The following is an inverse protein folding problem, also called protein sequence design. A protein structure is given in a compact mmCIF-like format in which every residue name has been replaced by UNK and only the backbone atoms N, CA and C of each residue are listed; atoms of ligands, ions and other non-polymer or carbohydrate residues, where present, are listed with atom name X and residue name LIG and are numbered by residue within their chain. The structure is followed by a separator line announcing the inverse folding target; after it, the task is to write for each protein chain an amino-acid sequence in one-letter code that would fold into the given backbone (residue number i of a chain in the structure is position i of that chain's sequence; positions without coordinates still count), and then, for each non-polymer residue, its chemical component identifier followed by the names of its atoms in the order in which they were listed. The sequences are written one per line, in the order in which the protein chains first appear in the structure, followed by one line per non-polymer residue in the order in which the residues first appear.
data_IF_253447881117
#
_entry.id   IF_253447881117
#
_cell.length_a   1.000
_cell.length_b   1.000
_cell.length_c   1.000
_cell.angle_alpha   90.00
_cell.angle_beta   90.00
_cell.angle_gamma   90.00
#
_symmetry.space_group_name_H-M   'P 1'
#
loop_
_entity.id
_entity.type
_entity.pdbx_description
1 polymer ?
#
# COMPACT_ATOMS: atom_id res chain seq x y z
N UNK A 1 -68.69 -29.23 -9.04
CA UNK A 1 -67.66 -29.52 -9.83
C UNK A 1 -66.57 -29.81 -9.26
N UNK A 2 -65.77 -30.50 -8.45
CA UNK A 2 -64.33 -30.55 -8.07
C UNK A 2 -62.95 -30.79 -9.41
N UNK A 3 -62.68 -29.68 -9.91
CA UNK A 3 -61.37 -29.84 -10.42
C UNK A 3 -60.25 -30.51 -10.01
N UNK A 4 -59.95 -31.65 -10.22
CA UNK A 4 -59.23 -32.18 -9.37
C UNK A 4 -57.82 -31.63 -10.43
N UNK A 5 -57.03 -31.21 -10.21
CA UNK A 5 -56.03 -30.66 -10.63
C UNK A 5 -54.55 -31.78 -10.45
N UNK A 6 -54.81 -32.99 -12.04
CA UNK A 6 -53.71 -33.94 -11.62
C UNK A 6 -52.68 -33.24 -12.03
N UNK A 7 -51.60 -33.30 -10.96
CA UNK A 7 -50.42 -32.83 -11.39
C UNK A 7 -49.25 -33.85 -12.09
N UNK A 8 -49.79 -33.62 -14.08
CA UNK A 8 -48.79 -34.76 -14.68
C UNK A 8 -47.56 -35.69 -13.69
N UNK A 9 -46.95 -36.91 -14.02
CA UNK A 9 -46.18 -37.14 -13.55
C UNK A 9 -44.86 -36.36 -14.80
N UNK A 10 -44.98 -35.80 -15.96
CA UNK A 10 -43.89 -35.15 -16.20
C UNK A 10 -43.82 -33.83 -15.81
N UNK A 11 -44.49 -32.85 -15.10
CA UNK A 11 -44.61 -31.74 -14.21
C UNK A 11 -43.40 -32.09 -13.39
N UNK A 12 -42.82 -33.01 -12.34
CA UNK A 12 -42.62 -32.98 -11.37
C UNK A 12 -41.31 -33.34 -11.89
N UNK A 13 -41.19 -33.95 -12.93
CA UNK A 13 -39.80 -34.34 -13.26
C UNK A 13 -39.37 -32.89 -14.03
N UNK A 14 -39.78 -32.43 -14.71
CA UNK A 14 -39.31 -30.69 -14.70
C UNK A 14 -39.03 -30.00 -13.66
N UNK A 15 -39.86 -30.57 -12.80
CA UNK A 15 -39.72 -28.79 -11.87
C UNK A 15 -38.26 -29.77 -10.40
N UNK A 16 -38.31 -30.71 -10.92
CA UNK A 16 -36.90 -31.36 -10.20
C UNK A 16 -35.58 -31.40 -11.26
N UNK A 17 -35.96 -31.12 -12.01
CA UNK A 17 -34.29 -30.72 -13.15
C UNK A 17 -34.08 -29.07 -12.84
N UNK A 18 -35.48 -28.42 -12.53
CA UNK A 18 -35.50 -26.93 -12.59
C UNK A 18 -34.33 -27.08 -11.12
N UNK A 19 -35.05 -27.57 -10.26
CA UNK A 19 -34.00 -27.17 -8.63
C UNK A 19 -32.79 -28.01 -8.98
N UNK A 20 -32.42 -28.83 -9.39
CA UNK A 20 -31.22 -29.19 -9.62
C UNK A 20 -30.49 -28.41 -10.45
N UNK A 21 -30.50 -28.05 -11.57
CA UNK A 21 -29.96 -26.95 -12.11
C UNK A 21 -29.75 -25.56 -11.01
N UNK A 22 -30.89 -24.77 -10.35
CA UNK A 22 -30.91 -23.72 -9.69
C UNK A 22 -29.77 -24.12 -8.53
N UNK A 23 -29.57 -25.35 -8.31
CA UNK A 23 -28.94 -25.96 -6.77
C UNK A 23 -27.20 -25.81 -7.35
N UNK A 24 -26.67 -26.42 -8.62
CA UNK A 24 -25.73 -26.74 -9.18
C UNK A 24 -25.13 -24.76 -9.47
N UNK A 25 -26.02 -23.90 -10.03
CA UNK A 25 -25.30 -22.90 -10.05
C UNK A 25 -25.19 -22.18 -9.00
N UNK A 26 -26.18 -21.96 -7.78
CA UNK A 26 -25.64 -21.80 -6.76
C UNK A 26 -24.37 -22.26 -6.12
N UNK A 27 -24.07 -23.34 -6.01
CA UNK A 27 -23.18 -24.41 -5.19
C UNK A 27 -21.77 -23.73 -6.52
N UNK A 28 -21.74 -23.51 -7.62
CA UNK A 28 -20.69 -22.85 -8.78
C UNK A 28 -20.38 -21.58 -8.16
N UNK A 29 -21.53 -20.62 -7.72
CA UNK A 29 -20.93 -19.25 -8.11
C UNK A 29 -20.60 -19.11 -6.45
N UNK A 30 -21.37 -19.75 -4.84
CA UNK A 30 -20.58 -19.61 -4.01
C UNK A 30 -19.28 -20.52 -4.00
N UNK A 31 -18.67 -21.45 -4.56
CA UNK A 31 -17.21 -21.63 -5.06
C UNK A 31 -16.57 -20.81 -5.38
N UNK A 32 -16.89 -19.86 -6.76
CA UNK A 32 -16.14 -18.90 -7.25
C UNK A 32 -15.93 -17.85 -6.57
N UNK A 33 -17.40 -17.65 -5.58
CA UNK A 33 -16.71 -15.97 -4.45
C UNK A 33 -15.69 -16.58 -3.94
N UNK A 34 -15.90 -18.25 -2.87
CA UNK A 34 -15.13 -18.67 -1.64
C UNK A 34 -13.62 -18.36 -2.90
N UNK A 35 -13.60 -18.98 -3.59
CA UNK A 35 -12.07 -18.76 -4.10
C UNK A 35 -11.19 -16.90 -4.62
N UNK A 36 -12.38 -16.17 -4.62
CA UNK A 36 -11.81 -14.89 -4.61
C UNK A 36 -11.21 -14.46 -3.80
N UNK A 37 -12.81 -14.96 -2.43
CA UNK A 37 -12.04 -14.03 -1.31
C UNK A 37 -10.77 -14.62 -0.78
N UNK A 38 -10.02 -15.82 -0.81
CA UNK A 38 -9.29 -16.58 -0.74
C UNK A 38 -7.53 -16.17 -0.99
N UNK A 39 -7.94 -15.52 -2.59
CA UNK A 39 -6.81 -14.51 -3.42
C UNK A 39 -7.07 -13.23 -2.43
N UNK A 40 -7.76 -12.87 -2.48
CA UNK A 40 -8.01 -11.40 -1.55
C UNK A 40 -6.73 -12.02 0.09
N UNK A 41 -7.73 -12.58 0.78
CA UNK A 41 -6.27 -12.64 1.69
C UNK A 41 -5.34 -13.15 1.93
N UNK A 42 -4.71 -13.60 0.82
CA UNK A 42 -3.55 -14.53 0.57
C UNK A 42 -2.66 -12.94 0.15
N UNK A 43 -3.05 -12.44 -0.57
CA UNK A 43 -2.62 -10.82 -1.02
C UNK A 43 -2.54 -9.98 0.10
N UNK A 44 -3.52 -9.68 0.76
CA UNK A 44 -3.54 -8.98 1.85
C UNK A 44 -2.53 -9.37 2.99
N UNK A 45 -2.30 -10.51 3.37
CA UNK A 45 -1.39 -11.38 3.81
C UNK A 45 -0.10 -11.57 3.42
N UNK A 46 0.38 -11.04 2.30
CA UNK A 46 1.12 -10.84 1.72
C UNK A 46 1.93 -9.43 1.80
N UNK A 47 1.09 -8.79 1.33
CA UNK A 47 1.25 -7.24 1.95
C UNK A 47 1.62 -7.08 2.82
N UNK A 48 0.87 -7.36 4.11
CA UNK A 48 1.32 -7.16 5.44
C UNK A 48 2.59 -7.50 5.78
N UNK A 49 3.08 -8.85 5.38
CA UNK A 49 4.05 -9.64 5.64
C UNK A 49 5.28 -8.53 4.93
N UNK A 50 4.94 -8.30 4.27
CA UNK A 50 6.20 -7.08 3.29
C UNK A 50 6.41 -5.95 4.16
N UNK A 51 5.16 -5.33 4.67
CA UNK A 51 5.27 -3.77 5.23
C UNK A 51 5.56 -4.18 6.30
N UNK A 52 5.46 -4.61 7.22
CA UNK A 52 6.13 -5.11 8.65
C UNK A 52 7.75 -6.01 8.36
N UNK A 53 8.38 -6.56 8.04
CA UNK A 53 9.52 -6.63 6.90
C UNK A 53 9.69 -5.51 7.11
N UNK A 54 9.80 -4.50 6.05
CA UNK A 54 10.24 -3.18 5.45
C UNK A 54 10.27 -2.74 7.23
N UNK A 55 9.30 -2.17 8.02
CA UNK A 55 9.08 -1.73 9.06
C UNK A 55 10.46 -1.98 10.06
N UNK A 56 10.40 -3.09 10.48
CA UNK A 56 11.65 -4.25 10.94
C UNK A 56 12.87 -3.59 10.53
N UNK A 57 13.18 -3.78 9.19
CA UNK A 57 14.26 -3.42 8.85
C UNK A 57 14.68 -1.92 9.00
N UNK A 58 13.85 -0.79 8.53
CA UNK A 58 13.60 0.73 8.82
C UNK A 58 13.93 1.17 10.73
N UNK A 59 13.57 0.24 11.49
CA UNK A 59 13.94 -0.11 12.95
C UNK A 59 14.79 -0.05 13.33
N UNK A 60 15.61 -1.37 12.85
CA UNK A 60 16.97 -1.51 13.17
C UNK A 60 18.25 -1.08 12.51
N UNK A 61 17.77 -0.38 11.07
CA UNK A 61 18.61 0.84 10.74
C UNK A 61 18.96 2.07 11.93
N UNK A 62 17.56 2.20 12.51
CA UNK A 62 17.77 3.62 13.36
C UNK A 62 18.42 3.33 14.59
N UNK A 63 18.37 2.05 15.16
CA UNK A 63 18.76 1.34 16.41
C UNK A 63 20.19 1.12 15.86
N UNK A 64 20.85 0.82 14.47
CA UNK A 64 22.16 0.99 14.37
C UNK A 64 22.84 2.46 14.30
N UNK A 65 21.73 3.55 13.86
CA UNK A 65 22.29 4.75 13.80
C UNK A 65 22.19 5.46 14.87
N UNK A 66 21.63 5.33 16.25
CA UNK A 66 21.66 4.96 17.00
C UNK A 66 22.91 5.04 17.88
N UNK A 67 22.90 3.78 18.17
CA UNK A 67 24.48 3.11 18.47
C UNK A 67 26.01 4.00 17.76
N UNK A 68 25.86 4.61 16.43
CA UNK A 68 27.03 5.23 15.60
C UNK A 68 27.04 6.48 16.22
N UNK A 69 25.98 7.62 16.58
CA UNK A 69 25.53 8.29 16.92
C UNK A 69 26.12 8.97 18.40
N UNK A 70 25.82 7.94 19.05
CA UNK A 70 26.45 7.58 20.86
C UNK A 70 27.92 7.23 20.81
N UNK A 71 28.18 6.99 19.83
CA UNK A 71 29.85 6.42 20.27
C UNK A 71 30.54 7.51 19.30
N UNK A 72 29.38 8.44 18.23
CA UNK A 72 30.46 9.92 17.86
C UNK A 72 30.01 10.75 18.91
N UNK A 73 30.97 11.55 19.17
CA UNK A 73 31.37 13.02 20.06
C UNK A 73 29.87 14.58 19.98
N UNK A 74 30.00 14.34 18.48
CA UNK A 74 29.28 14.63 17.78
C UNK A 74 28.43 14.43 17.19
N UNK A 75 27.24 14.87 16.33
CA UNK A 75 26.47 14.34 14.98
C UNK A 75 27.21 14.77 13.82
N UNK A 76 28.14 15.83 13.47
CA UNK A 76 29.24 16.63 12.15
C UNK A 76 30.02 15.64 12.66
N UNK A 77 30.80 14.98 13.38
CA UNK A 77 31.78 14.27 13.69
C UNK A 77 31.45 12.67 12.51
N UNK A 78 30.38 12.09 12.58
CA UNK A 78 29.97 10.68 11.73
C UNK A 78 30.04 10.72 10.85
N UNK A 79 31.00 10.15 9.79
CA UNK A 79 31.00 10.47 7.93
C UNK A 79 29.86 10.19 7.52
N UNK A 80 29.11 10.94 6.83
CA UNK A 80 28.89 10.60 5.46
C UNK A 80 28.67 8.78 5.02
N UNK A 81 29.61 8.99 4.71
CA UNK A 81 30.31 7.35 4.22
C UNK A 81 29.57 6.01 5.25
N UNK A 82 29.65 6.41 6.36
CA UNK A 82 29.46 5.67 7.50
C UNK A 82 28.28 5.33 8.04
N UNK A 83 27.47 6.87 7.89
CA UNK A 83 25.54 6.57 7.33
C UNK A 83 25.32 5.89 6.07
N UNK A 84 25.88 5.76 4.91
CA UNK A 84 25.49 5.02 4.20
C UNK A 84 26.27 3.86 4.34
N UNK A 85 27.34 3.34 4.57
CA UNK A 85 27.26 1.83 5.34
C UNK A 85 26.41 1.31 6.04
N UNK A 86 25.94 2.23 7.12
CA UNK A 86 24.61 1.34 8.01
C UNK A 86 23.45 1.07 7.52
N UNK A 87 23.01 2.07 6.66
CA UNK A 87 22.30 2.14 5.77
C UNK A 87 22.11 1.17 4.36
N UNK A 88 23.04 0.06 4.49
CA UNK A 88 23.16 -0.37 3.49
C UNK A 88 21.65 -1.12 3.11
N UNK A 89 21.27 -1.26 1.84
CA UNK A 89 20.20 -1.73 1.14
C UNK A 89 19.03 -0.77 1.53
N UNK A 90 18.71 0.47 2.70
CA UNK A 90 18.25 1.79 2.22
C UNK A 90 18.14 2.78 0.89
N UNK A 91 17.57 3.62 1.17
CA UNK A 91 17.59 4.66 0.01
C UNK A 91 17.96 5.97 0.46
N UNK A 92 19.11 6.76 0.93
CA UNK A 92 19.32 7.70 1.49
C UNK A 92 18.96 8.71 0.88
N UNK A 93 18.17 9.43 1.02
CA UNK A 93 17.67 10.94 0.03
C UNK A 93 18.43 11.97 0.59
N UNK A 94 18.22 11.82 2.26
CA UNK A 94 18.82 13.15 2.63
C UNK A 94 19.49 12.80 4.07
N UNK A 95 20.92 13.57 3.73
CA UNK A 95 22.11 13.72 4.59
C UNK A 95 22.45 15.21 5.41
N UNK A 96 21.13 15.74 6.00
CA UNK A 96 22.55 17.40 6.36
C UNK A 96 22.55 17.70 7.33
N UNK A 97 23.72 18.50 7.65
CA UNK A 97 24.10 19.23 8.77
C UNK A 97 22.67 20.45 8.97
N UNK A 98 22.42 20.78 9.78
CA UNK A 98 21.95 22.05 10.03
C UNK A 98 22.82 23.62 10.89
N UNK A 99 22.42 24.68 10.60
CA UNK A 99 23.51 25.69 11.49
C UNK A 99 23.50 25.25 12.81
N UNK A 100 22.68 24.93 13.80
CA UNK A 100 22.84 24.72 14.71
C UNK A 100 23.55 23.36 15.63
N UNK A 101 24.37 22.40 14.39
CA UNK A 101 24.83 21.41 14.49
C UNK A 101 23.68 19.62 14.83
N UNK A 102 22.41 20.39 14.32
CA UNK A 102 21.64 19.10 14.48
C UNK A 102 21.68 18.41 12.64
N UNK A 103 21.50 17.12 12.94
CA UNK A 103 21.90 16.25 11.90
C UNK A 103 20.30 15.87 11.04
N UNK A 104 20.14 15.63 10.26
CA UNK A 104 18.63 15.48 9.63
C UNK A 104 19.35 14.51 8.55
N UNK A 105 18.62 12.98 8.60
CA UNK A 105 18.85 12.14 7.88
C UNK A 105 17.30 11.75 7.02
N UNK A 106 17.17 11.34 6.28
CA UNK A 106 15.65 11.03 5.53
C UNK A 106 16.65 9.70 5.07
N UNK A 107 15.54 8.21 5.00
CA UNK A 107 16.04 7.06 4.41
C UNK A 107 15.35 6.43 4.03
N UNK A 108 14.68 5.74 3.14
CA UNK A 108 13.58 5.25 2.61
C UNK A 108 13.88 3.21 2.47
N UNK A 109 13.16 2.59 2.73
CA UNK A 109 12.93 1.44 2.96
C UNK A 109 11.99 0.59 2.19
N UNK A 110 12.22 0.28 0.89
CA UNK A 110 11.24 -0.60 -0.07
C UNK A 110 10.11 -1.29 0.75
N UNK A 111 9.24 -1.71 0.28
CA UNK A 111 8.29 -2.21 0.78
C UNK A 111 7.75 -3.78 -0.09
N UNK A 112 7.33 -2.64 -1.64
CA UNK A 112 7.65 -3.32 -2.74
C UNK A 112 7.84 -2.24 -4.09
N UNK A 113 7.35 -2.87 -5.29
CA UNK A 113 8.10 -1.90 -6.33
C UNK A 113 7.77 -0.33 -6.23
N UNK A 114 6.73 -0.36 -5.74
CA UNK A 114 5.79 1.06 -6.03
C UNK A 114 5.77 1.41 -4.44
N UNK A 115 6.32 0.74 -3.11
CA UNK A 115 5.95 1.45 -1.86
C UNK A 115 6.97 1.28 -1.09
N UNK A 116 7.65 2.10 -0.21
CA UNK A 116 8.60 2.09 0.78
C UNK A 116 8.44 2.97 2.29
N UNK A 117 8.62 2.99 3.14
CA UNK A 117 8.75 3.51 4.24
C UNK A 117 9.73 4.39 4.30
N UNK A 118 9.38 5.79 4.37
CA UNK A 118 10.34 7.00 4.93
C UNK A 118 10.32 7.02 6.33
N UNK A 119 11.86 7.19 6.69
CA UNK A 119 12.40 7.77 8.06
C UNK A 119 12.86 9.15 7.77
N UNK A 120 12.37 10.33 8.74
CA UNK A 120 13.22 11.30 9.06
C UNK A 120 13.64 11.33 10.34
N UNK A 121 14.49 10.83 10.29
CA UNK A 121 15.09 11.22 12.06
C UNK A 121 16.24 12.88 12.15
N UNK A 122 15.92 13.49 13.29
CA UNK A 122 16.79 14.78 13.50
C UNK A 122 17.68 14.20 14.69
N UNK A 123 18.84 14.37 14.65
CA UNK A 123 19.94 13.82 15.46
C UNK A 123 20.36 15.25 16.38
N UNK A 124 20.33 15.59 17.63
CA UNK A 124 21.13 17.16 18.18
C UNK A 124 21.61 16.67 19.41
N UNK A 125 22.78 17.22 19.73
CA UNK A 125 23.84 17.41 21.09
C UNK A 125 23.05 18.39 21.73
N UNK A 126 22.80 18.30 22.92
CA UNK A 126 22.37 19.13 24.53
C UNK A 126 23.10 18.82 25.47
N UNK A 127 22.90 19.51 26.37
CA UNK A 127 23.95 19.59 27.93
C UNK A 127 23.32 18.17 28.45
N UNK A 128 22.58 17.71 28.22
CA UNK A 128 22.25 16.51 28.69
C UNK A 128 22.49 15.31 27.66
N UNK A 129 23.06 15.17 26.41
CA UNK A 129 23.88 14.68 26.01
C UNK A 129 22.90 14.11 24.13
N UNK A 130 22.95 13.45 23.30
CA UNK A 130 22.81 13.07 22.24
C UNK A 130 20.99 12.95 22.65
N UNK A 131 20.31 13.61 21.77
CA UNK A 131 18.95 13.61 21.59
C UNK A 131 18.72 13.10 20.32
N UNK A 132 17.60 11.85 19.94
CA UNK A 132 16.98 11.54 18.57
C UNK A 132 15.61 12.39 18.82
N UNK A 133 14.57 12.83 17.58
CA UNK A 133 13.63 12.95 17.45
C UNK A 133 13.86 12.49 16.19
N UNK A 134 12.08 11.63 15.96
CA UNK A 134 11.76 11.04 14.83
C UNK A 134 10.49 12.11 14.03
N UNK A 135 10.92 12.68 12.92
CA UNK A 135 10.15 13.68 12.51
C UNK A 135 9.04 13.53 11.63
N UNK A 136 9.36 12.37 11.00
CA UNK A 136 8.67 11.42 10.03
C UNK A 136 8.85 10.19 10.10
N UNK A 137 7.46 9.18 9.89
CA UNK A 137 7.85 7.60 9.72
C UNK A 137 6.27 7.12 9.52
N UNK A 138 6.67 6.93 8.00
CA UNK A 138 5.41 7.12 6.80
C UNK A 138 5.63 6.01 5.81
N UNK A 139 4.56 5.16 5.21
CA UNK A 139 4.64 4.58 4.09
C UNK A 139 4.65 5.41 3.07
N UNK A 140 5.67 5.77 2.06
CA UNK A 140 4.82 6.64 0.75
C UNK A 140 5.35 5.64 -0.19
N UNK A 141 4.74 6.57 -1.90
CA UNK A 141 4.60 5.97 -3.36
C UNK A 141 5.90 5.89 -3.50
N UNK A 142 6.96 5.44 -3.89
CA UNK A 142 8.17 5.25 -4.99
C UNK A 142 8.04 5.22 -6.61
N UNK A 143 6.80 4.34 -7.01
CA UNK A 143 6.43 4.75 -8.23
C UNK A 143 5.47 5.47 -8.65
N UNK A 144 5.90 6.33 -9.52
CA UNK A 144 5.28 7.08 -10.20
C UNK A 144 3.77 6.71 -10.74
N UNK A 145 2.28 6.90 -10.19
CA UNK A 145 1.58 7.04 -11.55
C UNK A 145 1.49 7.38 -12.72
N UNK A 146 1.94 6.39 -13.41
CA UNK A 146 1.78 5.97 -14.99
C UNK A 146 0.63 6.62 -15.26
N UNK A 147 0.07 7.54 -15.17
CA UNK A 147 -1.11 7.76 -15.97
C UNK A 147 -0.88 7.68 -17.10
N UNK A 148 -1.40 6.23 -17.85
CA UNK A 148 -1.27 5.59 -19.19
C UNK A 148 -2.08 6.19 -20.09
N UNK A 149 -3.26 6.73 -19.57
CA UNK A 149 -4.13 7.30 -20.80
C UNK A 149 -4.46 9.04 -19.90
N UNK A 150 -4.15 10.00 -20.81
CA UNK A 150 -5.24 11.26 -20.20
C UNK A 150 -6.60 10.84 -19.93
N UNK A 151 -6.99 11.00 -19.17
CA UNK A 151 -8.30 10.99 -18.72
C UNK A 151 -9.19 11.63 -19.78
N UNK A 152 -9.41 11.36 -20.83
CA UNK A 152 -10.13 11.78 -21.89
C UNK A 152 -11.86 12.72 -20.84
N UNK A 153 -11.54 13.74 -20.36
CA UNK A 153 -12.69 14.56 -19.87
C UNK A 153 -13.78 14.75 -20.96
N UNK A 154 -14.97 13.92 -20.56
CA UNK A 154 -15.74 13.97 -21.73
C UNK A 154 -15.91 15.26 -22.14
N UNK A 155 -15.50 15.86 -23.28
CA UNK A 155 -16.00 17.07 -24.09
C UNK A 155 -17.43 16.89 -24.20
N UNK A 156 -18.57 17.25 -23.73
CA UNK A 156 -19.84 17.25 -24.25
C UNK A 156 -19.92 18.22 -25.17
N UNK A 157 -20.48 17.28 -26.15
CA UNK A 157 -21.45 18.05 -27.83
C UNK A 157 -21.64 18.96 -27.26
N UNK A 158 -21.17 20.14 -27.57
CA UNK A 158 -22.02 21.25 -27.74
C UNK A 158 -22.96 21.56 -28.81
N UNK A 159 -24.23 20.86 -28.50
CA UNK A 159 -25.41 20.83 -29.49
C UNK A 159 -25.44 22.30 -29.82
N UNK A 160 -25.13 22.41 -31.32
CA UNK A 160 -24.86 23.79 -31.85
C UNK A 160 -26.99 23.78 -31.74
N UNK A 161 -27.17 25.02 -30.98
CA UNK A 161 -28.05 25.62 -31.07
C UNK A 161 -28.62 25.64 -32.38
N UNK A 162 -29.97 25.34 -32.97
CA UNK A 162 -30.89 25.77 -34.18
C UNK A 162 -30.87 27.68 -34.10
N UNK A 163 -30.19 28.16 -35.12
CA UNK A 163 -30.65 29.38 -35.39
C UNK A 163 -31.87 29.81 -35.47
N UNK A 164 -32.71 30.45 -34.15
CA UNK A 164 -33.71 31.17 -34.83
C UNK A 164 -33.79 32.80 -35.41
N UNK A 165 -33.63 32.28 -36.62
CA UNK A 165 -34.05 33.57 -37.29
C UNK A 165 -35.29 33.41 -37.57
N UNK A 166 -36.50 34.01 -37.39
CA UNK A 166 -37.40 34.64 -38.37
C UNK A 166 -38.17 35.66 -37.46
#
# INVERSE_FOLDING_TARGET
MKRQWGIGVGSASVLIIFVLLCLTVFATLSLVSAQADLRLAERAAETTAAWYEADGRAAEFLCALDQAFENASSPAELPGARVAEILEGAAVLDDSLGYDGARLLRYQVAVDENRAIEAVVSYTVSESGLSRRIESWRTVQTGGFAVEEPMTLWQGTTAALPNLEG
#
